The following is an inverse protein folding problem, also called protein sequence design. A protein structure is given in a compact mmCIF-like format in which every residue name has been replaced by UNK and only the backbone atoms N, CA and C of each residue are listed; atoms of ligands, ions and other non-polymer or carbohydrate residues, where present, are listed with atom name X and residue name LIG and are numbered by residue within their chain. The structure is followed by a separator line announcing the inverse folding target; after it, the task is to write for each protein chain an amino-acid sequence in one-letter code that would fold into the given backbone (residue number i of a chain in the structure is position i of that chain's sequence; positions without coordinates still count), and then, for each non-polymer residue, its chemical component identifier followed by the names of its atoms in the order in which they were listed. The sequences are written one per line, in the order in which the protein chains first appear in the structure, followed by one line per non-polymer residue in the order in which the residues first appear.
data_IF_777042076159
#
_entry.id   IF_777042076159
#
_cell.length_a   1.000
_cell.length_b   1.000
_cell.length_c   1.000
_cell.angle_alpha   90.00
_cell.angle_beta   90.00
_cell.angle_gamma   90.00
#
_symmetry.space_group_name_H-M   'P 1'
#
loop_
_entity.id
_entity.type
_entity.pdbx_description
1 polymer ?
#
# COMPACT_ATOMS: atom_id res chain seq x y z
N UNK A 1 -15.94 -26.85 -2.81
CA UNK A 1 -16.38 -26.00 -2.78
C UNK A 1 -15.38 -25.14 -3.59
N UNK A 2 -15.64 -24.05 -4.41
CA UNK A 2 -15.01 -23.35 -4.57
C UNK A 2 -15.24 -22.15 -4.47
N UNK A 3 -13.91 -21.48 -4.76
CA UNK A 3 -13.73 -19.90 -3.95
C UNK A 3 -15.03 -19.30 -3.99
N UNK A 4 -15.56 -18.77 -4.88
CA UNK A 4 -16.87 -18.02 -4.74
C UNK A 4 -17.85 -18.63 -4.13
N UNK A 5 -18.06 -20.16 -3.94
CA UNK A 5 -18.83 -20.30 -2.85
C UNK A 5 -18.36 -20.24 -1.31
N UNK A 6 -16.89 -20.71 -1.09
CA UNK A 6 -16.36 -19.94 -0.33
C UNK A 6 -16.69 -18.64 0.82
N UNK A 7 -16.45 -17.88 -0.36
CA UNK A 7 -16.35 -16.36 -0.23
C UNK A 7 -17.93 -16.28 0.27
N UNK A 8 -18.98 -16.05 -0.24
CA UNK A 8 -20.22 -16.67 -0.04
C UNK A 8 -20.52 -16.96 1.16
N UNK A 9 -20.21 -18.15 1.54
CA UNK A 9 -20.66 -18.30 3.30
C UNK A 9 -19.84 -17.90 4.17
N UNK A 10 -18.43 -17.30 3.86
CA UNK A 10 -17.73 -16.29 5.08
C UNK A 10 -18.51 -15.30 5.13
N UNK A 11 -18.74 -14.29 3.81
CA UNK A 11 -19.66 -13.23 3.96
C UNK A 11 -21.15 -12.97 5.05
N UNK A 12 -21.56 -14.82 4.06
CA UNK A 12 -22.79 -14.79 5.34
C UNK A 12 -22.74 -15.02 6.74
N UNK A 13 -21.15 -15.42 7.09
CA UNK A 13 -21.13 -16.01 8.76
C UNK A 13 -21.48 -17.17 8.38
N UNK A 14 -21.62 -18.46 7.79
CA UNK A 14 -22.22 -19.52 7.24
C UNK A 14 -21.48 -20.14 7.34
N UNK A 15 -19.93 -19.96 8.00
CA UNK A 15 -18.89 -20.74 8.59
C UNK A 15 -18.19 -20.83 9.20
N UNK A 16 -18.55 -21.37 10.47
CA UNK A 16 -17.82 -21.09 12.09
C UNK A 16 -16.38 -22.21 11.44
N UNK A 17 -15.36 -21.43 12.05
CA UNK A 17 -14.13 -21.86 12.30
C UNK A 17 -13.13 -21.69 10.93
N UNK A 18 -13.48 -20.79 10.29
CA UNK A 18 -12.52 -20.60 9.19
C UNK A 18 -11.78 -20.02 9.45
N UNK A 19 -10.44 -19.77 9.31
CA UNK A 19 -9.16 -18.73 10.13
C UNK A 19 -9.60 -17.44 9.50
N UNK A 20 -9.87 -16.47 10.52
CA UNK A 20 -9.79 -15.64 10.41
C UNK A 20 -8.56 -14.81 9.53
N UNK A 21 -8.64 -14.48 8.63
CA UNK A 21 -7.09 -13.56 7.71
C UNK A 21 -7.13 -12.79 8.86
N UNK A 22 -6.46 -12.61 9.21
CA UNK A 22 -5.42 -12.19 10.57
C UNK A 22 -4.14 -11.40 9.64
N UNK A 23 -4.88 -10.13 8.78
CA UNK A 23 -3.72 -9.75 8.30
C UNK A 23 -3.71 -8.44 9.06
N UNK A 24 -2.35 -8.59 9.66
CA UNK A 24 -2.00 -6.95 10.96
C UNK A 24 -1.01 -6.26 10.07
N UNK A 25 -0.98 -5.11 10.26
CA UNK A 25 0.07 -4.05 9.78
C UNK A 25 1.31 -4.59 10.88
N UNK A 26 2.20 -4.81 10.44
CA UNK A 26 3.58 -5.08 11.26
C UNK A 26 3.96 -3.65 11.64
N UNK A 27 4.52 -3.02 13.00
CA UNK A 27 5.76 -2.18 12.90
C UNK A 27 6.99 -2.68 12.36
N UNK A 28 7.70 -1.47 12.31
CA UNK A 28 8.77 -1.48 11.27
C UNK A 28 9.94 -2.43 12.44
N UNK A 29 9.71 -1.65 13.90
CA UNK A 29 10.78 -2.20 14.85
C UNK A 29 10.17 -4.03 15.26
N UNK A 30 8.92 -4.16 15.23
CA UNK A 30 8.77 -4.97 15.34
C UNK A 30 9.47 -6.53 14.53
N UNK A 31 8.85 -6.24 13.06
CA UNK A 31 10.10 -6.79 12.08
C UNK A 31 11.16 -6.67 12.54
N UNK A 32 11.92 -5.66 12.65
CA UNK A 32 13.68 -5.93 12.77
C UNK A 32 13.85 -6.78 14.28
N UNK A 33 13.05 -6.24 15.11
CA UNK A 33 12.98 -7.28 16.59
C UNK A 33 13.01 -8.39 16.54
N UNK A 34 12.08 -9.41 15.61
CA UNK A 34 11.49 -10.66 14.98
C UNK A 34 12.62 -10.99 14.37
N UNK A 35 13.52 -10.25 13.54
CA UNK A 35 14.83 -10.42 12.49
C UNK A 35 16.23 -11.01 13.47
N UNK A 36 15.95 -10.47 14.65
CA UNK A 36 17.44 -10.44 15.43
C UNK A 36 16.65 -11.59 16.55
N UNK A 37 15.24 -12.07 16.71
CA UNK A 37 15.16 -13.30 17.00
C UNK A 37 14.86 -14.32 16.35
N UNK A 38 15.03 -14.35 14.99
CA UNK A 38 15.55 -15.41 14.28
C UNK A 38 14.68 -15.73 12.73
N UNK A 39 13.87 -14.58 12.59
CA UNK A 39 13.01 -14.48 11.76
C UNK A 39 13.95 -14.55 10.28
N UNK A 40 13.89 -15.61 9.62
CA UNK A 40 15.14 -15.53 8.26
C UNK A 40 14.88 -14.53 7.16
N UNK A 41 16.08 -13.86 6.90
CA UNK A 41 15.99 -12.59 6.04
C UNK A 41 14.88 -12.57 5.14
N UNK A 42 14.97 -13.89 3.95
CA UNK A 42 14.23 -14.07 3.04
C UNK A 42 12.85 -14.54 2.91
N UNK A 43 12.22 -14.85 4.48
CA UNK A 43 11.19 -14.76 4.34
C UNK A 43 10.11 -13.47 5.05
N UNK A 44 8.92 -13.67 4.23
CA UNK A 44 7.87 -12.01 4.49
C UNK A 44 7.47 -12.71 6.02
N UNK A 45 7.46 -11.42 7.06
CA UNK A 45 7.31 -11.96 8.11
C UNK A 45 5.70 -11.96 7.77
N UNK A 46 4.49 -11.62 6.66
CA UNK A 46 3.44 -12.25 6.55
C UNK A 46 3.55 -13.82 6.70
N UNK A 47 4.20 -14.13 5.52
CA UNK A 47 3.95 -15.71 5.45
C UNK A 47 4.70 -16.30 6.95
N UNK A 48 5.83 -16.24 7.51
CA UNK A 48 5.97 -17.01 9.19
C UNK A 48 4.93 -16.34 10.06
N UNK A 49 4.29 -15.43 10.57
CA UNK A 49 3.32 -15.29 11.65
C UNK A 49 2.28 -14.81 11.39
N UNK A 50 1.36 -15.10 10.32
CA UNK A 50 -0.01 -14.71 9.44
C UNK A 50 -0.43 -15.99 10.07
N UNK A 51 -1.62 -16.32 10.47
CA UNK A 51 -2.43 -17.55 11.19
C UNK A 51 -3.29 -18.55 10.09
N UNK A 52 -2.95 -17.81 8.64
CA UNK A 52 -3.38 -18.26 7.29
C UNK A 52 -3.13 -18.37 6.15
N UNK A 53 -3.00 -19.33 5.36
CA UNK A 53 -2.10 -19.53 4.16
C UNK A 53 -3.11 -19.69 2.92
N UNK A 54 -4.03 -18.94 3.18
CA UNK A 54 -5.46 -18.78 1.63
C UNK A 54 -4.91 -18.04 1.04
N UNK A 55 -4.09 -18.00 -0.07
CA UNK A 55 -4.39 -17.43 -1.05
C UNK A 55 -5.49 -16.40 -1.02
N UNK A 56 -4.90 -14.91 -0.80
CA UNK A 56 -5.89 -13.50 -1.53
C UNK A 56 -5.66 -12.97 -2.70
N UNK A 57 -5.99 -12.80 -4.00
CA UNK A 57 -5.93 -11.86 -5.08
C UNK A 57 -6.47 -10.54 -4.51
N UNK A 58 -5.77 -9.38 -4.69
CA UNK A 58 -6.34 -8.72 -4.50
C UNK A 58 -6.15 -7.47 -5.63
N UNK A 59 -7.31 -6.87 -6.26
CA UNK A 59 -7.41 -5.87 -7.37
C UNK A 59 -7.55 -4.63 -7.03
N UNK A 60 -6.63 -4.24 -6.36
CA UNK A 60 -6.51 -2.30 -5.89
C UNK A 60 -6.81 -1.59 -7.20
N UNK A 61 -7.45 -0.49 -7.34
CA UNK A 61 -7.43 0.50 -7.98
C UNK A 61 -6.23 1.36 -7.35
N UNK A 62 -4.85 1.07 -7.35
CA UNK A 62 -3.37 1.61 -7.65
C UNK A 62 -3.57 3.38 -7.06
N UNK A 63 -4.32 3.91 -6.59
CA UNK A 63 -4.36 5.07 -5.51
C UNK A 63 -3.40 4.85 -4.38
N UNK A 64 -1.88 4.75 -4.95
CA UNK A 64 -1.54 3.90 -3.53
C UNK A 64 -0.93 5.02 -3.36
N UNK A 65 -1.13 5.38 -1.87
CA UNK A 65 -0.08 5.93 -0.71
C UNK A 65 1.40 5.12 -1.37
N UNK A 66 2.27 5.55 -2.42
CA UNK A 66 3.32 5.05 -1.90
C UNK A 66 4.36 4.55 -0.90
N UNK A 67 4.40 3.65 -0.88
CA UNK A 67 5.38 3.48 0.45
C UNK A 67 6.65 3.60 -0.29
N UNK A 68 7.05 4.01 0.31
CA UNK A 68 8.84 4.48 -0.55
C UNK A 68 9.93 3.77 0.35
N UNK A 69 8.87 2.82 1.45
CA UNK A 69 9.69 1.93 2.01
C UNK A 69 9.37 0.80 2.05
N UNK A 70 9.62 -0.92 2.21
CA UNK A 70 9.14 -2.00 2.64
C UNK A 70 8.30 -2.07 3.49
N UNK A 71 7.28 -3.19 3.47
CA UNK A 71 5.78 -3.49 3.88
C UNK A 71 4.88 -2.73 4.47
N UNK A 72 4.81 -1.26 2.93
CA UNK A 72 4.12 -0.05 3.56
C UNK A 72 4.13 0.17 4.50
N UNK A 73 5.49 1.47 4.40
CA UNK A 73 5.60 2.44 5.45
C UNK A 73 5.65 4.12 5.09
N UNK A 74 5.28 4.57 5.74
CA UNK A 74 5.76 6.40 5.87
C UNK A 74 7.16 6.37 5.07
N UNK A 75 7.79 8.00 4.26
CA UNK A 75 6.43 8.08 3.73
C UNK A 75 5.58 8.04 2.76
N UNK A 76 4.43 8.59 2.62
CA UNK A 76 2.70 8.21 2.10
C UNK A 76 2.68 8.98 1.21
N UNK A 77 3.63 9.16 0.36
CA UNK A 77 2.97 10.02 -1.51
C UNK A 77 1.84 9.48 -1.69
N UNK A 78 0.59 10.30 -1.58
CA UNK A 78 -0.39 9.66 -2.63
C UNK A 78 0.00 9.90 -4.34
N UNK A 79 0.28 8.59 -5.02
CA UNK A 79 0.34 8.46 -6.33
C UNK A 79 -0.47 7.59 -6.92
N UNK A 80 -0.61 7.94 -8.52
CA UNK A 80 -1.55 6.78 -9.51
C UNK A 80 -0.18 6.21 -9.80
N UNK A 81 -0.37 4.66 -10.40
CA UNK A 81 0.62 3.73 -10.71
C UNK A 81 -0.53 3.02 -12.09
N UNK A 82 0.19 3.70 -13.17
CA UNK A 82 1.87 4.33 -13.37
C UNK A 82 1.61 5.43 -12.98
N UNK A 83 3.17 5.94 -12.50
CA UNK A 83 2.77 7.57 -12.19
C UNK A 83 3.11 8.60 -13.77
N UNK A 84 2.51 9.17 -13.89
CA UNK A 84 2.52 10.33 -14.62
C UNK A 84 4.19 11.42 -14.86
N UNK A 85 4.56 11.54 -16.06
CA UNK A 85 5.94 12.15 -16.01
C UNK A 85 5.73 13.50 -15.22
N UNK A 86 6.22 14.10 -14.20
CA UNK A 86 6.32 15.63 -13.67
C UNK A 86 6.59 16.28 -14.29
N UNK A 87 6.15 17.46 -14.82
CA UNK A 87 6.25 18.44 -15.66
C UNK A 87 5.56 19.84 -15.69
N UNK A 88 6.61 21.28 -16.14
CA UNK A 88 6.18 22.58 -16.24
C UNK A 88 4.74 22.30 -16.94
N UNK A 89 3.70 22.98 -16.81
CA UNK A 89 2.50 22.87 -17.66
C UNK A 89 2.98 24.93 -18.29
N UNK A 90 2.60 25.50 -17.32
CA UNK A 90 2.86 27.34 -17.24
C UNK A 90 4.18 27.73 -16.56
N UNK A 91 4.98 28.72 -16.69
CA UNK A 91 5.60 28.98 -15.52
C UNK A 91 5.66 31.00 -15.89
N UNK A 92 5.18 31.70 -15.01
CA UNK A 92 5.06 33.34 -15.31
C UNK A 92 6.12 33.79 -13.61
N UNK A 93 6.23 35.15 -13.85
CA UNK A 93 6.82 35.34 -13.20
C UNK A 93 7.23 34.90 -11.00
N UNK A 94 5.35 35.21 -11.12
CA UNK A 94 4.96 34.89 -9.49
C UNK A 94 4.70 33.45 -9.52
N UNK A 95 3.90 32.74 -10.75
CA UNK A 95 3.87 31.18 -10.38
C UNK A 95 4.40 30.25 -11.36
N UNK A 96 4.11 28.66 -10.84
CA UNK A 96 4.19 27.76 -11.69
C UNK A 96 2.94 26.52 -12.05
N UNK A 97 2.61 26.52 -12.76
CA UNK A 97 1.68 25.35 -12.82
C UNK A 97 2.00 23.82 -13.23
N UNK A 98 2.22 23.14 -12.47
CA UNK A 98 2.75 21.51 -12.65
C UNK A 98 1.71 20.55 -12.65
N UNK A 99 2.07 19.43 -13.60
CA UNK A 99 1.29 18.56 -13.46
C UNK A 99 2.52 17.24 -12.79
N UNK A 100 1.45 17.10 -11.66
CA UNK A 100 2.18 16.24 -10.65
C UNK A 100 2.39 14.45 -10.54
N UNK A 101 3.02 14.09 -10.46
CA UNK A 101 2.97 12.36 -10.46
C UNK A 101 1.92 11.90 -10.10
N UNK A 102 1.12 12.02 -9.33
CA UNK A 102 -0.33 11.76 -9.11
C UNK A 102 -1.51 11.92 -10.45
N UNK A 103 -1.19 13.06 -11.16
CA UNK A 103 -1.40 13.36 -12.23
C UNK A 103 -2.16 15.18 -12.19
N UNK A 104 -2.67 15.28 -10.84
CA UNK A 104 -2.88 16.21 -10.23
C UNK A 104 -2.01 17.63 -11.19
N UNK A 105 -3.05 18.52 -11.77
CA UNK A 105 -2.55 20.02 -11.91
C UNK A 105 -2.66 20.86 -10.99
N UNK A 106 -1.64 21.78 -10.38
CA UNK A 106 -1.63 22.48 -9.50
C UNK A 106 -1.03 23.54 -9.71
N UNK A 107 -1.22 24.69 -9.33
CA UNK A 107 -0.05 26.05 -9.19
C UNK A 107 0.31 26.36 -8.11
N UNK A 108 1.81 26.93 -7.67
CA UNK A 108 2.55 26.62 -6.89
C UNK A 108 2.43 28.23 -6.81
N UNK A 109 2.74 29.13 -6.06
CA UNK A 109 3.53 30.64 -5.59
C UNK A 109 4.99 30.63 -5.45
N UNK A 110 5.42 31.02 -6.62
CA UNK A 110 7.41 30.99 -6.24
C UNK A 110 8.10 31.85 -5.03
N UNK A 111 7.04 32.32 -4.38
CA UNK A 111 7.23 32.96 -2.71
C UNK A 111 7.23 31.68 -1.97
N UNK A 112 6.25 30.77 -1.88
CA UNK A 112 5.63 29.75 -1.23
C UNK A 112 5.91 28.45 -2.27
N UNK A 113 6.91 28.15 -2.01
CA UNK A 113 6.34 26.48 -2.84
C UNK A 113 6.64 25.54 -1.47
N UNK A 114 5.49 25.43 -1.49
CA UNK A 114 4.97 24.19 -0.35
C UNK A 114 5.41 22.89 -0.87
#
# INVERSE_FOLDING_TARGET
MNDRERFIKIAHFQRFGDPFVFRHWFWFETIERWRQEGIPAHVSPYDYVSLGKDRVEYLPVNTLTLSLRPYHNAPWPIAVDPQFERKILEEDENTVVIQEIDGGVVRFSKKDPT
#
